data_IF_904178559925
#
_entry.id   IF_904178559925
#
_cell.length_a   1.000
_cell.length_b   1.000
_cell.length_c   1.000
_cell.angle_alpha   90.00
_cell.angle_beta   90.00
_cell.angle_gamma   90.00
#
_symmetry.space_group_name_H-M   'P 1'
#
loop_
_entity.id
_entity.type
_entity.pdbx_description
1 polymer ?
#
# COMPACT_ATOMS: atom_id res chain seq x y z
N UNK A 1 -4.06 -10.27 4.48
CA UNK A 1 -2.34 -9.57 4.87
C UNK A 1 -2.36 -7.98 4.73
N UNK A 2 -2.72 -7.19 5.48
CA UNK A 2 -2.62 -5.78 5.31
C UNK A 2 -1.31 -5.57 5.67
N UNK A 3 -0.18 -5.15 4.91
CA UNK A 3 1.02 -5.04 4.91
C UNK A 3 1.90 -3.66 5.09
N UNK A 4 2.26 -3.54 6.44
CA UNK A 4 2.46 -1.82 6.70
C UNK A 4 3.64 -1.38 6.29
N UNK A 5 4.44 -1.85 5.02
CA UNK A 5 5.72 -1.58 4.41
C UNK A 5 4.83 0.08 3.79
N UNK A 6 3.73 -0.18 3.14
CA UNK A 6 3.16 0.57 1.93
C UNK A 6 3.49 2.18 2.23
N UNK A 7 2.02 2.23 3.19
CA UNK A 7 1.36 3.83 3.21
C UNK A 7 1.58 4.15 4.81
N UNK A 8 2.05 3.29 5.74
CA UNK A 8 2.36 3.01 7.42
C UNK A 8 4.16 3.35 7.57
N UNK A 9 4.72 3.59 6.57
CA UNK A 9 5.73 3.68 6.49
C UNK A 9 7.36 2.87 7.26
N UNK A 10 6.36 1.97 7.86
CA UNK A 10 6.81 0.83 8.75
C UNK A 10 7.68 -0.20 8.41
N UNK A 11 8.55 -1.04 9.37
CA UNK A 11 8.82 -2.45 9.14
C UNK A 11 8.13 -3.26 8.60
N UNK A 12 8.48 -4.31 7.99
CA UNK A 12 7.68 -5.17 7.40
C UNK A 12 7.31 -6.40 8.35
N UNK A 13 5.77 -6.38 8.34
CA UNK A 13 4.74 -7.34 9.23
C UNK A 13 3.47 -6.53 9.06
N UNK A 14 2.42 -7.02 10.22
CA UNK A 14 1.19 -7.59 10.09
C UNK A 14 0.71 -7.36 11.19
N UNK A 15 -0.73 -6.90 11.43
CA UNK A 15 -1.85 -6.78 12.93
C UNK A 15 -2.97 -6.93 11.72
N UNK A 16 -3.63 -7.87 13.35
CA UNK A 16 -4.72 -8.38 13.17
C UNK A 16 -5.62 -7.05 13.80
N UNK A 17 -6.94 -6.21 13.22
CA UNK A 17 -7.67 -5.82 14.32
C UNK A 17 -9.24 -6.36 14.28
N UNK A 18 -9.72 -6.79 15.46
CA UNK A 18 -10.71 -7.51 15.55
C UNK A 18 -11.68 -6.77 16.58
N UNK A 19 -12.91 -6.91 16.68
CA UNK A 19 -14.09 -6.48 17.28
C UNK A 19 -13.98 -6.99 18.75
N UNK A 20 -14.12 -6.32 19.78
CA UNK A 20 -14.10 -7.23 21.08
C UNK A 20 -15.60 -8.47 21.54
N UNK A 21 -16.53 -7.40 20.89
CA UNK A 21 -17.60 -8.68 21.13
C UNK A 21 -17.55 -9.46 20.55
N UNK A 22 -18.34 -10.21 20.71
CA UNK A 22 -18.85 -11.77 19.93
C UNK A 22 -19.18 -11.50 18.98
N UNK A 23 -18.65 -11.92 17.61
CA UNK A 23 -19.62 -12.22 16.65
C UNK A 23 -20.21 -13.54 16.02
N UNK A 24 -21.18 -13.34 16.15
CA UNK A 24 -21.99 -14.65 15.21
C UNK A 24 -21.69 -15.75 16.61
N UNK A 25 -21.63 -15.07 18.23
CA UNK A 25 -21.54 -15.85 19.30
C UNK A 25 -20.19 -16.47 19.21
N UNK A 26 -19.07 -16.03 18.36
CA UNK A 26 -17.62 -16.31 18.63
C UNK A 26 -16.53 -15.27 18.93
N UNK A 27 -15.88 -15.42 19.99
CA UNK A 27 -15.27 -14.87 20.63
C UNK A 27 -14.01 -14.55 19.51
N UNK A 28 -13.55 -13.63 19.05
CA UNK A 28 -12.50 -12.97 17.88
C UNK A 28 -11.39 -13.09 18.27
N UNK A 29 -11.23 -12.45 19.65
CA UNK A 29 -9.64 -12.52 20.46
C UNK A 29 -9.00 -13.57 20.41
N UNK A 30 -10.17 -14.89 21.54
CA UNK A 30 -9.22 -16.15 21.26
C UNK A 30 -8.85 -16.93 20.24
N UNK A 31 -10.30 -16.77 19.06
CA UNK A 31 -10.15 -17.68 17.62
C UNK A 31 -9.26 -17.08 17.00
N UNK A 32 -8.47 -15.60 17.07
CA UNK A 32 -7.24 -15.10 16.10
C UNK A 32 -6.31 -15.26 17.03
N UNK A 33 -5.99 -15.23 18.20
CA UNK A 33 -5.10 -15.59 18.94
C UNK A 33 -4.56 -16.72 18.79
N UNK A 34 -5.28 -17.46 19.41
CA UNK A 34 -4.58 -19.10 18.74
C UNK A 34 -4.54 -19.25 17.41
N UNK A 35 -5.30 -19.32 16.51
CA UNK A 35 -4.49 -19.11 14.89
C UNK A 35 -3.75 -18.85 14.67
N UNK A 36 -2.70 -17.47 15.44
CA UNK A 36 -1.53 -16.87 15.23
C UNK A 36 -0.73 -17.38 15.75
N UNK A 37 -0.92 -17.98 16.97
CA UNK A 37 -0.19 -18.90 17.65
C UNK A 37 -0.60 -19.39 18.73
N UNK A 38 -0.69 -21.25 18.71
CA UNK A 38 0.23 -21.91 18.51
C UNK A 38 -0.08 -22.22 17.14
N UNK A 39 -0.65 -21.86 16.32
CA UNK A 39 -2.01 -22.20 14.96
C UNK A 39 -0.87 -22.47 14.08
N UNK A 40 0.05 -20.83 13.03
CA UNK A 40 0.57 -21.15 11.97
C UNK A 40 2.05 -20.55 12.34
N UNK A 41 2.16 -19.66 13.18
CA UNK A 41 3.89 -18.97 13.68
C UNK A 41 3.89 -19.26 14.95
N UNK A 42 5.00 -19.47 15.24
CA UNK A 42 6.69 -20.21 16.73
C UNK A 42 6.22 -18.39 17.34
N UNK A 43 7.84 -18.28 17.76
CA UNK A 43 8.20 -17.51 18.59
C UNK A 43 7.67 -16.04 17.70
N UNK A 44 7.59 -15.03 18.48
CA UNK A 44 7.32 -13.78 17.86
C UNK A 44 8.80 -13.46 17.31
N UNK A 45 8.65 -11.79 16.40
CA UNK A 45 9.71 -11.33 15.99
C UNK A 45 9.72 -9.99 16.70
N UNK A 46 10.50 -9.64 18.07
CA UNK A 46 10.05 -8.78 18.63
C UNK A 46 10.83 -7.48 18.38
N UNK A 47 11.65 -7.75 17.61
CA UNK A 47 12.39 -6.42 16.97
C UNK A 47 11.68 -5.94 15.91
N UNK A 48 10.77 -6.17 15.04
CA UNK A 48 9.55 -5.87 14.08
C UNK A 48 9.01 -5.21 15.41
N UNK A 49 8.27 -5.84 16.09
CA UNK A 49 7.11 -5.29 16.99
C UNK A 49 7.34 -4.10 17.73
N UNK A 50 8.70 -3.97 18.22
CA UNK A 50 9.36 -2.76 18.68
C UNK A 50 9.52 -1.48 17.49
N UNK A 51 9.61 -2.18 16.27
CA UNK A 51 9.62 -1.04 15.07
C UNK A 51 8.32 -0.49 14.53
N UNK A 52 7.13 -1.28 14.61
CA UNK A 52 5.91 -1.22 14.46
C UNK A 52 5.34 -0.25 15.10
N UNK A 53 5.73 -0.07 16.51
CA UNK A 53 5.03 0.87 17.72
C UNK A 53 5.76 1.84 17.91
N UNK A 54 6.85 2.36 17.48
CA UNK A 54 7.90 3.25 17.17
C UNK A 54 7.19 4.28 15.67
N UNK A 55 6.70 3.03 14.81
CA UNK A 55 6.25 3.76 13.14
C UNK A 55 4.78 3.80 13.93
N UNK A 56 3.58 3.27 14.43
CA UNK A 56 2.24 3.83 15.02
C UNK A 56 2.26 4.80 15.90
N UNK A 57 3.70 5.05 16.46
CA UNK A 57 3.73 6.39 17.19
C UNK A 57 3.93 7.61 16.50
N UNK A 58 4.93 7.55 15.20
CA UNK A 58 4.89 8.42 14.11
C UNK A 58 3.39 8.76 13.36
N UNK A 59 2.86 7.80 12.91
CA UNK A 59 1.18 7.97 12.23
C UNK A 59 0.72 8.67 13.03
N UNK A 60 0.92 8.70 14.48
CA UNK A 60 -0.32 9.63 15.25
C UNK A 60 -0.03 11.16 14.82
N UNK A 61 1.39 11.60 14.39
CA UNK A 61 1.50 13.07 14.41
C UNK A 61 0.96 13.40 13.46
N UNK A 62 0.85 14.97 13.83
CA UNK A 62 0.35 16.02 12.81
C UNK A 62 0.80 15.96 11.45
N UNK A 63 1.88 16.31 11.57
CA UNK A 63 3.05 15.93 10.53
C UNK A 63 2.74 14.58 9.19
N UNK A 64 2.83 13.62 9.88
CA UNK A 64 2.32 12.22 9.14
C UNK A 64 0.86 12.69 8.51
N UNK A 65 0.01 12.90 9.10
CA UNK A 65 -1.41 13.67 8.51
C UNK A 65 -1.33 14.54 7.66
N UNK A 66 -0.21 15.74 7.44
CA UNK A 66 0.43 15.99 6.10
C UNK A 66 1.00 15.52 5.24
N UNK A 67 1.27 14.88 5.72
CA UNK A 67 2.37 13.74 4.74
C UNK A 67 1.30 13.14 4.30
N UNK A 68 0.36 12.39 4.77
CA UNK A 68 -0.79 11.73 3.54
C UNK A 68 -1.44 12.59 2.99
N UNK A 69 -2.05 13.55 3.47
CA UNK A 69 -2.77 14.28 2.31
C UNK A 69 -1.86 15.17 0.86
N UNK A 70 -0.48 15.32 1.65
CA UNK A 70 0.69 15.37 0.08
C UNK A 70 0.77 14.30 -0.64
N UNK A 71 0.75 12.92 -0.50
CA UNK A 71 0.73 11.72 -0.98
C UNK A 71 -0.41 11.53 -2.47
N UNK A 72 -1.78 12.29 -1.19
CA UNK A 72 -3.03 12.24 -2.15
C UNK A 72 -3.09 13.03 -3.55
N UNK A 73 -2.74 14.43 -2.76
CA UNK A 73 -2.57 15.46 -3.79
C UNK A 73 -1.61 15.48 -4.94
N UNK A 74 -0.25 14.52 -4.69
CA UNK A 74 0.79 14.17 -5.82
C UNK A 74 -0.07 13.65 -6.66
N UNK A 75 -0.74 12.12 -6.34
CA UNK A 75 -0.84 11.74 -6.78
C UNK A 75 -2.52 11.62 -7.59
N UNK A 76 -3.55 13.51 -7.57
CA UNK A 76 -4.29 13.20 -8.36
C UNK A 76 -3.14 14.46 -9.38
N UNK A 77 -2.24 15.30 -8.83
CA UNK A 77 -1.73 16.03 -9.97
C UNK A 77 -1.52 15.19 -11.04
N UNK A 78 -0.80 13.86 -10.47
CA UNK A 78 0.15 12.96 -11.43
C UNK A 78 -1.05 12.47 -12.81
N UNK A 79 -1.94 12.36 -11.87
CA UNK A 79 -3.45 11.79 -12.52
C UNK A 79 -3.88 12.51 -13.68
N UNK A 80 -4.14 13.85 -13.52
CA UNK A 80 -4.49 14.88 -14.17
C UNK A 80 -3.24 14.83 -15.28
N UNK A 81 -2.11 14.79 -14.99
CA UNK A 81 -1.50 15.50 -15.92
C UNK A 81 -1.07 14.03 -17.19
N UNK A 82 -0.95 12.66 -16.63
CA UNK A 82 -1.15 11.46 -17.28
C UNK A 82 -2.51 11.77 -18.61
N UNK A 83 -3.57 12.22 -18.03
CA UNK A 83 -4.62 11.92 -18.77
C UNK A 83 -4.74 13.16 -19.75
N UNK A 84 -3.76 14.63 -19.43
CA UNK A 84 -3.75 15.65 -20.28
C UNK A 84 -2.70 15.42 -21.59
N UNK A 85 -1.74 14.05 -21.01
CA UNK A 85 -0.84 13.39 -21.86
C UNK A 85 -1.45 12.72 -22.86
N UNK A 86 -2.98 12.10 -22.75
CA UNK A 86 -3.97 11.28 -23.78
C UNK A 86 -3.64 10.14 -23.61
N UNK A 87 -3.23 9.70 -22.09
CA UNK A 87 -3.11 8.48 -21.04
C UNK A 87 -4.63 7.79 -20.66
N UNK A 88 -5.09 6.50 -20.90
CA UNK A 88 -6.00 6.33 -20.37
C UNK A 88 -6.26 5.39 -19.04
N UNK A 89 -6.70 6.64 -17.75
CA UNK A 89 -6.59 6.00 -16.41
C UNK A 89 -7.68 4.56 -16.60
N UNK A 90 -7.56 3.52 -15.67
CA UNK A 90 -8.57 2.74 -15.46
C UNK A 90 -10.15 3.16 -14.66
N UNK A 91 -9.94 4.04 -13.81
CA UNK A 91 -10.57 4.35 -13.51
C UNK A 91 -11.28 6.03 -13.91
N UNK A 92 -10.37 6.44 -14.68
CA UNK A 92 -10.65 8.08 -14.65
C UNK A 92 -10.03 8.75 -13.88
N UNK A 93 -9.39 8.57 -13.41
CA UNK A 93 -8.64 9.06 -12.12
C UNK A 93 -7.78 8.55 -10.80
N UNK A 94 -7.82 9.24 -9.44
CA UNK A 94 -7.17 8.36 -8.29
C UNK A 94 -7.39 9.22 -7.34
N UNK A 95 -8.00 8.64 -6.44
CA UNK A 95 -8.62 9.30 -4.68
C UNK A 95 -7.20 8.76 -3.91
N UNK A 96 -6.44 7.67 -4.27
CA UNK A 96 -5.53 7.00 -3.14
C UNK A 96 -4.00 7.39 -3.37
N UNK A 97 -3.00 6.71 -3.11
CA UNK A 97 -1.80 6.92 -3.34
C UNK A 97 -1.13 5.71 -4.80
N UNK A 98 -1.89 5.69 -5.86
CA UNK A 98 -1.30 5.32 -6.80
C UNK A 98 -2.46 5.69 -7.79
N UNK A 99 -1.99 5.33 -9.08
CA UNK A 99 -2.36 5.60 -10.46
C UNK A 99 -2.08 4.65 -11.18
N UNK A 100 -3.49 4.27 -12.04
CA UNK A 100 -3.68 3.07 -12.96
C UNK A 100 -3.58 3.28 -14.03
N UNK A 101 -2.57 3.25 -14.99
CA UNK A 101 -2.41 3.59 -15.97
C UNK A 101 -2.90 2.57 -17.46
N UNK A 102 -3.78 2.15 -17.86
CA UNK A 102 -3.87 1.12 -19.09
C UNK A 102 -3.17 1.71 -20.38
N UNK A 103 -2.29 0.45 -20.23
CA UNK A 103 -1.06 0.88 -21.55
C UNK A 103 -1.77 0.10 -22.69
N UNK A 104 -2.96 -0.67 -22.52
CA UNK A 104 -3.46 -1.96 -24.12
C UNK A 104 -3.54 -0.87 -25.48
N UNK A 105 -4.24 0.42 -25.13
CA UNK A 105 -4.31 1.25 -25.98
C UNK A 105 -3.15 1.68 -26.81
N UNK A 106 -1.92 1.59 -26.44
CA UNK A 106 -0.25 1.91 -26.62
C UNK A 106 0.29 0.68 -27.48
N UNK A 107 -0.31 -0.10 -27.58
CA UNK A 107 -0.11 -1.64 -28.69
C UNK A 107 0.96 -1.90 -27.52
N UNK A 108 1.16 -1.63 -26.24
CA UNK A 108 2.62 -2.23 -25.42
C UNK A 108 2.65 -3.62 -24.95
N UNK A 109 3.10 -4.68 -25.46
CA UNK A 109 2.93 -6.33 -24.87
C UNK A 109 3.23 -6.09 -23.61
N UNK A 110 2.53 -7.16 -22.53
CA UNK A 110 2.89 -7.45 -20.92
C UNK A 110 4.07 -7.52 -20.35
N UNK A 111 4.87 -8.07 -21.42
CA UNK A 111 6.41 -8.55 -21.48
C UNK A 111 7.20 -7.01 -21.35
N UNK A 112 6.99 -5.85 -22.37
CA UNK A 112 8.02 -5.38 -22.92
C UNK A 112 8.05 -3.98 -21.77
N UNK A 113 6.64 -4.00 -20.57
CA UNK A 113 6.46 -2.64 -19.90
C UNK A 113 7.05 -2.39 -18.64
N UNK A 114 8.16 -3.78 -18.61
CA UNK A 114 9.35 -3.13 -17.26
C UNK A 114 10.34 -2.19 -18.01
N UNK A 115 10.98 -3.13 -19.14
CA UNK A 115 11.85 -2.62 -19.81
C UNK A 115 11.80 -1.01 -20.47
N UNK A 116 10.80 -0.64 -20.78
CA UNK A 116 10.29 1.03 -20.68
C UNK A 116 10.58 2.01 -20.03
N UNK A 117 10.56 1.52 -18.56
CA UNK A 117 10.89 2.51 -17.52
C UNK A 117 12.29 2.34 -16.80
N UNK A 118 12.94 1.29 -17.27
CA UNK A 118 14.46 0.52 -16.24
C UNK A 118 15.39 1.77 -16.69
N UNK A 119 15.17 2.10 -18.33
CA UNK A 119 16.12 3.15 -19.00
C UNK A 119 16.19 4.54 -18.51
N UNK A 120 15.06 4.88 -17.88
CA UNK A 120 15.16 5.76 -17.06
C UNK A 120 15.01 6.31 -15.41
N UNK A 121 15.51 4.77 -15.12
CA UNK A 121 15.58 5.04 -13.54
C UNK A 121 14.30 5.32 -12.95
N UNK A 122 13.46 4.86 -13.21
CA UNK A 122 11.75 4.77 -12.72
C UNK A 122 11.51 3.17 -11.97
N UNK A 123 11.60 3.07 -10.90
CA UNK A 123 10.96 1.67 -10.86
C UNK A 123 9.38 1.47 -11.11
N UNK A 124 8.95 0.86 -11.58
CA UNK A 124 7.60 0.60 -11.96
C UNK A 124 7.15 -1.03 -11.95
N UNK A 125 6.16 -1.42 -11.55
CA UNK A 125 5.32 -2.62 -11.48
C UNK A 125 4.66 -3.18 -12.72
N UNK A 126 5.18 -4.22 -13.87
CA UNK A 126 4.49 -4.66 -14.97
C UNK A 126 3.38 -4.22 -15.23
N UNK A 127 2.66 -3.82 -13.87
CA UNK A 127 0.95 -3.62 -14.50
C UNK A 127 -0.09 -2.57 -14.66
N UNK A 128 1.19 -1.37 -14.20
CA UNK A 128 0.71 -0.18 -13.20
C UNK A 128 1.72 0.36 -13.19
N UNK A 129 2.05 1.67 -13.64
CA UNK A 129 2.85 2.77 -13.58
C UNK A 129 2.40 3.92 -12.00
N UNK A 130 3.24 2.30 -11.13
CA UNK A 130 2.81 3.39 -9.73
C UNK A 130 4.23 3.57 -9.92
N UNK A 131 4.11 5.04 -10.11
CA UNK A 131 5.01 6.09 -9.79
C UNK A 131 4.92 6.29 -8.19
N UNK A 132 6.04 5.47 -7.46
CA UNK A 132 6.31 6.23 -5.88
C UNK A 132 6.02 7.15 -5.78
N UNK A 133 5.21 7.71 -5.69
CA UNK A 133 5.37 9.37 -5.00
C UNK A 133 5.77 9.39 -3.69
N UNK A 134 7.38 8.79 -3.21
CA UNK A 134 8.03 9.27 -2.30
C UNK A 134 9.01 10.94 -2.38
#
# INVERSE_FOLDING_TARGET
MSNYLQSLRGPRGGMIFFRKDPVLGVDLESAINNAVFPGLQGGPHHHTIGGLAVCLKHAQSSEFKVYQNKVIANCRALAIQLVELGYKLVSGGSDNHLVLVDLRPLGIKREWRKFLTWPQSLSTRTQYLVTRVL
#
